data_IF_410060158958
#
_entry.id   IF_410060158958
#
_cell.length_a   1.000
_cell.length_b   1.000
_cell.length_c   1.000
_cell.angle_alpha   90.00
_cell.angle_beta   90.00
_cell.angle_gamma   90.00
#
_symmetry.space_group_name_H-M   'P 1'
#
loop_
_entity.id
_entity.type
_entity.pdbx_description
1 polymer ?
#
# COMPACT_ATOMS: atom_id res chain seq x y z
N UNK A 1 -1.09 -37.79 16.71
CA UNK A 1 -0.33 -35.98 16.60
C UNK A 1 0.67 -35.44 16.53
N UNK A 2 1.58 -35.97 16.16
CA UNK A 2 3.60 -35.39 16.72
C UNK A 2 3.58 -33.79 16.57
N UNK A 3 4.08 -33.69 17.68
CA UNK A 3 4.21 -32.19 17.56
C UNK A 3 5.59 -31.50 17.45
N UNK A 4 5.66 -31.01 16.19
CA UNK A 4 6.57 -30.75 15.68
C UNK A 4 7.36 -29.27 16.33
N UNK A 5 8.60 -29.77 17.35
CA UNK A 5 9.01 -28.68 18.04
C UNK A 5 9.57 -27.86 16.50
N UNK A 6 9.27 -26.60 16.61
CA UNK A 6 9.81 -25.37 15.66
C UNK A 6 11.17 -25.56 16.25
N UNK A 7 12.06 -25.78 15.48
CA UNK A 7 13.37 -25.30 16.13
C UNK A 7 13.64 -24.06 15.64
N UNK A 8 13.39 -22.61 16.21
CA UNK A 8 14.28 -21.55 15.82
C UNK A 8 15.60 -21.65 15.78
N UNK A 9 15.99 -22.59 14.39
CA UNK A 9 17.51 -22.90 14.54
C UNK A 9 18.05 -21.71 14.42
N UNK A 10 17.77 -20.11 13.96
CA UNK A 10 18.66 -19.21 13.38
C UNK A 10 18.37 -18.26 13.81
N UNK A 11 19.08 -17.16 14.95
CA UNK A 11 18.43 -16.04 15.58
C UNK A 11 19.66 -14.72 14.90
N UNK A 12 18.66 -13.59 14.35
CA UNK A 12 19.14 -12.61 13.75
C UNK A 12 19.25 -11.47 14.73
N UNK A 13 20.62 -11.16 15.19
CA UNK A 13 20.59 -9.97 16.06
C UNK A 13 21.15 -8.57 15.39
N UNK A 14 20.70 -7.53 15.09
CA UNK A 14 21.04 -6.21 14.99
C UNK A 14 20.99 -5.13 16.03
N UNK A 15 22.04 -4.83 16.36
CA UNK A 15 22.41 -2.99 16.80
C UNK A 15 21.85 -1.90 16.93
N UNK A 16 21.27 -1.93 15.17
CA UNK A 16 20.46 -0.97 14.75
C UNK A 16 18.96 -0.83 15.39
N UNK A 17 18.41 -1.42 15.38
CA UNK A 17 17.10 -1.61 16.20
C UNK A 17 16.91 -1.07 17.30
N UNK A 18 15.71 -0.17 17.29
CA UNK A 18 15.02 0.35 17.73
C UNK A 18 13.71 0.22 18.64
N UNK A 19 12.88 0.36 17.55
CA UNK A 19 11.82 -0.20 17.08
C UNK A 19 11.21 -0.97 16.07
N UNK A 20 11.92 -1.73 15.76
CA UNK A 20 11.22 -2.61 14.19
C UNK A 20 9.61 -2.91 14.33
N UNK A 21 9.15 -2.47 13.53
CA UNK A 21 7.75 -2.32 13.11
C UNK A 21 6.98 -2.93 11.77
N UNK A 22 7.94 -3.22 10.92
CA UNK A 22 7.47 -4.36 9.89
C UNK A 22 8.94 -4.31 8.71
N UNK A 23 8.60 -5.78 8.18
CA UNK A 23 9.47 -6.46 7.72
C UNK A 23 9.12 -6.51 6.29
N UNK A 24 10.23 -6.97 5.49
CA UNK A 24 9.68 -7.38 4.01
C UNK A 24 10.97 -8.03 3.55
N UNK A 25 10.62 -8.71 2.43
CA UNK A 25 11.70 -9.17 2.13
C UNK A 25 11.90 -9.11 0.28
N UNK A 26 13.55 -8.95 -0.16
CA UNK A 26 13.61 -8.71 -1.73
C UNK A 26 13.53 -10.19 -2.03
N UNK A 27 13.17 -9.66 -3.56
CA UNK A 27 12.75 -10.50 -4.27
C UNK A 27 14.51 -11.25 -5.12
N UNK A 28 14.84 -10.34 -5.38
CA UNK A 28 16.00 -10.40 -6.46
C UNK A 28 17.29 -10.25 -5.66
N UNK A 29 17.63 -9.66 -4.40
CA UNK A 29 18.50 -9.40 -3.32
C UNK A 29 18.18 -9.86 -1.92
N UNK A 30 18.27 -12.29 -2.73
CA UNK A 30 17.35 -13.02 -1.81
C UNK A 30 18.15 -13.00 -0.24
N UNK A 31 19.33 -12.57 0.29
CA UNK A 31 20.37 -11.97 0.84
C UNK A 31 20.19 -11.12 2.25
N UNK A 32 18.77 -10.24 1.39
CA UNK A 32 18.41 -8.73 2.31
C UNK A 32 17.49 -9.05 2.68
N UNK A 33 17.08 -8.32 4.18
CA UNK A 33 15.74 -8.13 4.79
C UNK A 33 15.50 -6.57 4.39
N UNK A 34 14.45 -5.93 4.29
CA UNK A 34 14.09 -4.72 4.87
C UNK A 34 13.42 -4.29 6.13
N UNK A 35 13.51 -3.71 7.26
CA UNK A 35 13.16 -3.74 8.22
C UNK A 35 12.57 -1.87 8.11
N UNK A 36 11.80 -1.83 8.71
CA UNK A 36 11.23 -0.34 8.93
C UNK A 36 11.22 -0.27 10.22
N UNK A 37 12.36 0.10 11.05
CA UNK A 37 12.18 0.31 12.31
C UNK A 37 11.70 1.76 12.71
N UNK A 38 10.36 2.12 13.36
CA UNK A 38 9.99 3.55 13.51
C UNK A 38 9.47 3.92 12.09
N UNK A 39 10.47 4.86 11.85
CA UNK A 39 10.92 6.23 10.50
C UNK A 39 12.20 5.64 9.91
N UNK A 40 12.86 5.42 10.30
CA UNK A 40 13.95 4.44 9.18
C UNK A 40 13.56 2.97 8.41
N UNK A 41 14.61 3.04 7.67
CA UNK A 41 14.95 1.82 6.83
C UNK A 41 16.24 1.31 6.86
N UNK A 42 15.90 -0.17 7.44
CA UNK A 42 17.18 -0.69 7.85
C UNK A 42 17.60 -2.17 6.91
N UNK A 43 18.23 -2.02 5.97
CA UNK A 43 18.57 -3.27 5.07
C UNK A 43 19.91 -3.90 5.71
N UNK A 44 19.16 -5.56 5.97
CA UNK A 44 20.21 -6.49 6.97
C UNK A 44 20.67 -7.43 6.09
N UNK A 45 21.38 -8.09 6.18
CA UNK A 45 21.93 -9.44 5.59
C UNK A 45 21.21 -10.44 6.59
N UNK A 46 20.42 -10.87 5.73
CA UNK A 46 19.79 -12.00 6.59
C UNK A 46 20.53 -13.17 7.09
N UNK A 47 21.74 -13.40 7.10
CA UNK A 47 22.49 -14.66 6.91
C UNK A 47 23.26 -14.34 8.11
N UNK A 48 23.75 -13.10 8.71
CA UNK A 48 24.91 -12.36 9.21
C UNK A 48 24.33 -11.64 10.55
N UNK A 49 23.01 -11.10 10.04
CA UNK A 49 22.36 -9.89 11.02
C UNK A 49 23.14 -8.33 10.48
N UNK A 50 24.17 -8.11 10.14
CA UNK A 50 24.80 -6.96 9.91
C UNK A 50 24.18 -6.15 8.72
N UNK A 51 23.90 -4.97 9.25
CA UNK A 51 23.70 -3.54 8.83
C UNK A 51 24.51 -3.22 6.81
N UNK A 52 23.58 -3.75 6.26
CA UNK A 52 23.97 -3.43 5.03
C UNK A 52 24.10 -1.94 4.46
N UNK A 53 22.20 -1.20 4.95
CA UNK A 53 21.98 0.38 4.30
C UNK A 53 21.39 0.53 5.64
N UNK A 54 21.34 1.88 5.86
CA UNK A 54 20.36 2.70 6.67
C UNK A 54 20.24 4.00 5.87
N UNK A 55 18.74 3.98 5.43
CA UNK A 55 17.81 5.01 5.26
C UNK A 55 17.12 5.61 5.99
N UNK A 56 17.17 7.50 5.57
CA UNK A 56 16.58 8.21 6.28
C UNK A 56 15.55 8.69 5.28
N UNK A 57 14.23 8.03 5.25
CA UNK A 57 13.20 8.70 4.50
C UNK A 57 12.75 10.23 4.62
N UNK A 58 13.40 10.84 5.91
CA UNK A 58 13.22 12.16 6.18
C UNK A 58 13.93 13.12 5.27
N UNK A 59 15.25 13.16 5.00
CA UNK A 59 16.40 13.23 3.95
C UNK A 59 15.56 13.74 2.30
N UNK A 60 14.36 12.93 2.24
CA UNK A 60 13.97 12.72 1.16
C UNK A 60 12.40 13.53 0.80
N UNK A 61 12.12 14.16 2.30
CA UNK A 61 10.70 14.66 2.41
C UNK A 61 9.62 13.77 3.02
N UNK A 62 9.79 12.84 3.29
CA UNK A 62 8.72 11.67 3.64
C UNK A 62 8.97 11.70 5.28
N UNK A 63 8.33 12.43 5.77
CA UNK A 63 7.90 12.58 7.07
C UNK A 63 7.80 11.46 8.16
N UNK A 64 6.80 10.59 7.85
CA UNK A 64 6.62 9.50 8.31
C UNK A 64 5.99 8.38 7.63
N UNK A 65 6.17 7.22 7.76
CA UNK A 65 6.69 5.77 7.03
C UNK A 65 5.61 5.33 7.56
N UNK A 66 3.94 4.82 6.92
CA UNK A 66 2.67 5.00 7.59
C UNK A 66 2.41 2.81 6.96
N UNK A 67 2.75 2.91 5.75
CA UNK A 67 2.91 1.77 5.10
C UNK A 67 4.44 1.62 4.26
N UNK A 68 4.85 0.06 4.29
CA UNK A 68 5.79 0.26 3.04
C UNK A 68 5.29 -1.33 2.44
N UNK A 69 5.84 -1.73 0.94
CA UNK A 69 6.29 -2.80 0.66
C UNK A 69 7.31 -2.82 -0.10
N UNK A 70 7.61 -3.64 -0.66
CA UNK A 70 8.76 -4.38 -2.07
C UNK A 70 8.04 -4.64 -3.61
N UNK A 71 8.29 -3.63 -4.40
CA UNK A 71 7.91 -3.83 -5.78
C UNK A 71 8.92 -5.17 -6.74
N UNK A 72 8.22 -5.61 -7.94
CA UNK A 72 8.63 -6.58 -8.60
C UNK A 72 10.55 -6.42 -8.96
N UNK A 73 10.50 -5.54 -8.52
CA UNK A 73 11.95 -5.26 -9.01
C UNK A 73 13.43 -4.87 -7.93
N UNK A 74 12.88 -4.75 -6.40
CA UNK A 74 13.11 -4.50 -5.35
C UNK A 74 13.55 -3.13 -5.01
N UNK A 75 12.32 -2.45 -6.26
CA UNK A 75 12.11 -1.02 -5.49
C UNK A 75 11.19 -0.94 -3.64
N UNK A 76 11.55 -0.14 -3.07
CA UNK A 76 10.66 0.27 -2.08
C UNK A 76 10.00 0.84 -2.08
N UNK A 77 8.75 0.58 -1.85
CA UNK A 77 7.55 1.69 -1.81
C UNK A 77 7.03 1.85 -0.72
N UNK A 78 6.83 3.75 -0.23
CA UNK A 78 6.79 4.03 0.88
C UNK A 78 5.02 4.77 0.94
N UNK A 79 4.39 4.29 1.56
CA UNK A 79 3.38 5.15 1.34
C UNK A 79 2.86 6.16 2.87
N UNK A 80 3.01 7.35 2.50
CA UNK A 80 2.47 8.44 3.96
C UNK A 80 1.22 9.20 3.03
N UNK A 81 1.15 10.99 2.95
CA UNK A 81 0.19 11.03 2.42
C UNK A 81 0.37 11.06 0.66
N UNK A 82 1.34 10.49 -0.22
CA UNK A 82 1.90 10.01 -0.92
C UNK A 82 2.31 9.06 -1.26
N UNK A 83 2.16 7.99 -2.28
CA UNK A 83 2.91 6.64 -2.61
C UNK A 83 4.53 7.33 -2.77
N UNK A 84 5.77 6.94 -2.56
CA UNK A 84 6.71 7.32 -3.13
C UNK A 84 7.66 5.84 -3.48
N UNK A 85 8.44 6.12 -4.41
CA UNK A 85 9.23 4.81 -4.71
C UNK A 85 10.69 4.99 -4.55
N UNK A 86 11.86 4.68 -3.76
CA UNK A 86 13.09 4.39 -3.71
C UNK A 86 13.81 3.19 -4.27
N UNK A 87 14.86 3.32 -4.80
CA UNK A 87 15.64 2.23 -5.32
C UNK A 87 16.13 1.40 -4.11
N UNK A 88 16.69 0.12 -4.42
CA UNK A 88 17.15 -1.02 -3.16
C UNK A 88 18.43 0.25 -2.42
N UNK A 89 18.80 0.73 -3.00
CA UNK A 89 19.92 1.69 -1.82
C UNK A 89 19.00 2.61 -1.64
N UNK A 90 17.67 3.05 -1.54
CA UNK A 90 17.32 4.12 -0.80
C UNK A 90 17.27 5.13 -1.13
N UNK A 91 17.76 5.66 -2.66
CA UNK A 91 18.04 6.47 -3.64
C UNK A 91 15.99 6.89 -4.26
N UNK A 92 15.78 8.05 -3.91
CA UNK A 92 14.30 8.41 -4.55
C UNK A 92 14.41 8.39 -6.08
N UNK A 93 13.60 7.58 -6.48
CA UNK A 93 13.37 7.40 -7.95
C UNK A 93 11.83 8.55 -8.73
N UNK A 94 10.67 8.48 -7.61
CA UNK A 94 9.88 9.17 -8.36
C UNK A 94 8.59 8.95 -7.20
N UNK A 95 7.41 9.77 -6.96
CA UNK A 95 6.43 9.75 -6.56
C UNK A 95 4.95 9.39 -7.53
N UNK A 96 4.25 8.36 -7.02
CA UNK A 96 3.20 8.18 -8.09
C UNK A 96 2.01 9.44 -7.33
N UNK A 97 1.36 9.59 -9.02
CA UNK A 97 0.30 10.29 -8.93
C UNK A 97 -0.51 9.80 -9.46
N UNK A 98 -1.86 9.83 -8.48
CA UNK A 98 -2.57 9.40 -9.62
C UNK A 98 -3.49 10.15 -10.85
N UNK A 99 -3.88 9.72 -11.72
CA UNK A 99 -4.24 10.42 -13.38
C UNK A 99 -5.46 10.19 -12.92
N UNK A 100 -6.44 11.11 -13.67
CA UNK A 100 -8.10 11.53 -13.36
C UNK A 100 -9.07 9.89 -14.47
N UNK A 101 -8.28 8.87 -14.66
CA UNK A 101 -8.99 7.89 -15.67
C UNK A 101 -9.22 6.29 -14.47
N UNK A 102 -10.46 6.91 -13.86
CA UNK A 102 -11.35 6.13 -12.39
C UNK A 102 -12.23 5.17 -13.34
N UNK A 103 -12.20 4.12 -12.94
CA UNK A 103 -12.68 2.66 -12.97
C UNK A 103 -13.22 2.60 -11.36
N UNK A 104 -14.40 2.88 -11.37
CA UNK A 104 -14.68 2.96 -9.50
C UNK A 104 -15.48 1.35 -9.66
N UNK A 105 -15.16 0.31 -8.40
CA UNK A 105 -15.35 -0.97 -8.26
C UNK A 105 -15.76 -1.18 -7.36
N UNK A 106 -17.29 -1.68 -7.38
CA UNK A 106 -18.15 -1.66 -5.46
C UNK A 106 -17.66 -3.48 -5.82
N UNK A 107 -17.39 -3.26 -4.25
CA UNK A 107 -17.27 -5.07 -4.18
C UNK A 107 -17.73 -5.05 -2.36
N UNK A 108 -19.12 -5.58 -2.99
CA UNK A 108 -19.72 -6.03 -1.81
C UNK A 108 -19.86 -7.67 -0.90
N UNK A 109 -19.60 -7.81 0.38
CA UNK A 109 -19.29 -9.28 0.84
C UNK A 109 -20.57 -9.35 1.78
N UNK A 110 -21.44 -10.28 0.76
CA UNK A 110 -22.32 -10.95 0.91
C UNK A 110 -22.53 -12.02 2.10
N UNK A 111 -22.64 -11.68 3.26
CA UNK A 111 -22.46 -12.71 4.83
C UNK A 111 -23.73 -12.89 4.31
N UNK A 112 -23.86 -14.07 3.45
CA UNK A 112 -24.98 -15.36 3.50
C UNK A 112 -23.91 -16.88 4.14
N UNK A 113 -25.03 -16.99 4.66
CA UNK A 113 -24.59 -18.14 5.91
C UNK A 113 -23.88 -19.76 4.79
N UNK A 114 -22.31 -19.34 3.99
CA UNK A 114 -21.60 -20.06 3.55
C UNK A 114 -20.03 -19.55 2.54
N UNK A 115 -19.09 -20.24 2.66
CA UNK A 115 -17.96 -19.15 2.90
C UNK A 115 -18.09 -18.29 1.72
N UNK A 116 -17.42 -17.01 2.19
CA UNK A 116 -18.07 -15.80 1.53
C UNK A 116 -17.25 -15.45 -0.06
N UNK A 117 -18.30 -15.75 -1.09
CA UNK A 117 -18.02 -15.36 -2.18
C UNK A 117 -17.83 -14.16 -2.20
N UNK A 118 -16.45 -13.60 -2.67
CA UNK A 118 -16.55 -12.23 -3.13
C UNK A 118 -17.01 -11.94 -5.02
N UNK A 119 -18.15 -11.51 -4.98
CA UNK A 119 -18.44 -10.93 -6.11
C UNK A 119 -18.50 -9.62 -6.70
N UNK A 120 -17.78 -9.23 -7.57
CA UNK A 120 -17.64 -7.75 -8.11
C UNK A 120 -18.86 -7.46 -9.05
N UNK A 121 -19.55 -6.19 -8.33
CA UNK A 121 -20.69 -6.20 -9.33
C UNK A 121 -20.26 -5.52 -9.80
N UNK A 122 -20.22 -5.39 -11.18
CA UNK A 122 -19.38 -4.15 -12.47
C UNK A 122 -20.70 -3.60 -12.27
N UNK A 123 -20.70 -2.30 -12.12
CA UNK A 123 -21.91 -1.15 -12.56
C UNK A 123 -21.30 -0.66 -13.73
N UNK A 124 -22.52 -0.23 -14.75
CA UNK A 124 -22.18 0.97 -15.63
C UNK A 124 -21.99 2.26 -15.44
N UNK A 125 -20.69 3.04 -16.36
CA UNK A 125 -20.33 4.14 -16.74
C UNK A 125 -21.91 5.11 -16.61
N UNK A 126 -21.66 5.84 -15.78
CA UNK A 126 -22.84 6.90 -15.78
C UNK A 126 -22.44 7.75 -17.68
N UNK A 127 -22.86 7.67 -18.70
CA UNK A 127 -22.47 8.53 -19.40
C UNK A 127 -23.45 9.82 -19.34
N UNK A 128 -22.67 10.86 -19.95
CA UNK A 128 -23.00 12.25 -20.13
C UNK A 128 -24.27 12.61 -20.50
N UNK A 129 -25.36 12.88 -20.46
CA UNK A 129 -26.66 14.19 -20.83
C UNK A 129 -26.53 14.84 -20.22
N UNK A 130 -26.40 16.21 -20.90
CA UNK A 130 -26.17 17.24 -21.08
C UNK A 130 -27.73 18.37 -19.87
N UNK A 131 -27.75 19.37 -19.72
CA UNK A 131 -28.77 20.44 -20.21
C UNK A 131 -30.21 19.98 -19.22
N UNK A 132 -30.23 20.47 -17.65
CA UNK A 132 -31.03 21.90 -17.55
C UNK A 132 -30.52 22.19 -16.28
N UNK A 133 -30.69 24.13 -16.37
CA UNK A 133 -30.24 24.62 -14.99
C UNK A 133 -31.00 24.53 -13.79
N UNK A 134 -30.09 24.74 -12.71
CA UNK A 134 -30.38 25.47 -11.38
C UNK A 134 -28.80 25.48 -10.99
N UNK A 135 -28.49 26.58 -10.62
CA UNK A 135 -26.98 27.01 -10.02
C UNK A 135 -27.16 26.56 -8.71
N UNK A 136 -26.44 25.61 -7.88
CA UNK A 136 -25.94 25.54 -6.74
C UNK A 136 -24.81 24.53 -6.88
N UNK A 137 -23.59 24.80 -6.87
CA UNK A 137 -22.20 24.64 -6.19
C UNK A 137 -22.06 22.90 -5.97
N UNK A 138 -22.20 22.12 -6.78
CA UNK A 138 -21.40 21.07 -6.18
C UNK A 138 -20.58 20.35 -7.64
N UNK A 139 -19.71 21.02 -8.02
CA UNK A 139 -18.42 21.16 -8.86
C UNK A 139 -17.84 19.90 -8.11
N UNK A 140 -17.80 18.51 -7.31
CA UNK A 140 -17.13 17.53 -7.23
C UNK A 140 -16.25 17.24 -7.89
N UNK A 141 -15.10 18.07 -7.98
CA UNK A 141 -13.31 17.84 -8.66
C UNK A 141 -13.53 16.68 -7.37
N UNK A 142 -12.59 15.55 -7.64
CA UNK A 142 -12.24 14.68 -6.60
C UNK A 142 -10.72 15.00 -6.98
N UNK A 143 -10.49 16.19 -6.42
CA UNK A 143 -8.93 16.81 -5.89
C UNK A 143 -8.87 15.88 -4.81
N UNK A 144 -7.62 15.54 -4.85
CA UNK A 144 -7.28 14.31 -3.35
C UNK A 144 -8.07 14.99 -2.32
N UNK A 145 -9.08 14.71 -1.55
CA UNK A 145 -9.15 14.64 -0.31
C UNK A 145 -7.61 14.36 0.91
N UNK A 146 -7.06 15.35 1.35
CA UNK A 146 -5.99 14.81 1.91
C UNK A 146 -6.23 12.99 2.40
N UNK A 147 -5.00 12.66 2.98
CA UNK A 147 -5.29 11.26 3.36
C UNK A 147 -4.19 10.98 3.37
N UNK A 148 -3.84 9.01 3.99
CA UNK A 148 -2.69 8.71 4.18
C UNK A 148 -2.60 7.40 3.18
N UNK A 149 -1.98 6.88 3.38
CA UNK A 149 -1.76 5.80 2.88
C UNK A 149 -1.48 4.16 4.23
N UNK A 150 -2.14 3.25 4.62
CA UNK A 150 -2.23 2.30 5.69
C UNK A 150 -2.02 1.35 5.33
N UNK A 151 -2.09 0.67 3.85
CA UNK A 151 -1.83 -0.45 3.73
C UNK A 151 -1.11 -0.51 2.50
N UNK A 152 0.04 -1.58 2.06
CA UNK A 152 0.59 -1.67 0.76
C UNK A 152 0.77 -2.70 0.33
N UNK A 153 0.71 -3.42 -1.01
CA UNK A 153 1.17 -4.73 -1.52
C UNK A 153 1.08 -4.63 -2.80
N UNK A 154 2.14 -5.30 -3.02
CA UNK A 154 2.40 -5.64 -4.92
C UNK A 154 2.01 -6.71 -5.62
N UNK A 155 0.94 -7.20 -6.28
CA UNK A 155 0.76 -8.72 -6.48
C UNK A 155 1.85 -8.85 -7.84
N UNK A 156 1.83 -10.30 -8.07
CA UNK A 156 2.72 -10.83 -9.06
C UNK A 156 2.58 -10.05 -10.06
N UNK A 157 1.95 -9.61 -10.37
CA UNK A 157 1.65 -8.87 -12.48
C UNK A 157 1.96 -7.14 -12.08
N UNK A 158 2.48 -6.93 -10.99
CA UNK A 158 2.97 -5.52 -10.52
C UNK A 158 2.06 -4.23 -10.44
N UNK A 159 0.78 -4.94 -10.00
CA UNK A 159 -0.33 -3.69 -9.45
C UNK A 159 0.23 -3.57 -8.09
N UNK A 160 0.18 -2.41 -7.80
CA UNK A 160 0.19 -1.95 -6.69
C UNK A 160 -0.99 -1.98 -6.11
N UNK A 161 -1.62 -2.59 -5.19
CA UNK A 161 -2.81 -1.74 -4.36
C UNK A 161 -2.25 -1.18 -2.93
N UNK A 162 -3.11 0.22 -2.69
CA UNK A 162 -3.03 0.89 -1.10
C UNK A 162 -4.11 1.45 -0.89
N UNK A 163 -4.55 0.88 0.14
CA UNK A 163 -5.14 1.00 1.44
C UNK A 163 -5.29 2.40 1.79
N UNK A 164 -6.04 3.63 1.53
CA UNK A 164 -6.18 4.95 1.85
C UNK A 164 -6.91 5.12 2.78
N UNK A 165 -6.57 6.14 3.74
CA UNK A 165 -7.29 6.75 4.87
C UNK A 165 -7.80 8.35 4.24
N UNK A 166 -8.62 8.86 3.72
CA UNK A 166 -9.49 10.20 3.72
C UNK A 166 -9.06 10.74 4.98
N UNK A 167 -8.64 12.37 4.76
CA UNK A 167 -8.99 12.98 5.94
C UNK A 167 -10.77 12.89 6.77
N UNK A 168 -11.70 12.71 6.20
CA UNK A 168 -13.08 12.62 6.48
C UNK A 168 -13.15 11.35 7.13
N UNK A 169 -12.41 10.38 7.38
CA UNK A 169 -12.26 9.07 7.99
C UNK A 169 -12.72 8.14 7.16
N UNK A 170 -12.74 8.75 5.78
CA UNK A 170 -13.40 7.26 4.72
C UNK A 170 -12.28 6.82 4.31
N UNK A 171 -12.52 5.01 3.83
CA UNK A 171 -10.86 4.51 3.72
C UNK A 171 -11.39 3.67 2.43
N UNK A 172 -10.11 3.47 1.58
CA UNK A 172 -10.95 2.72 0.42
C UNK A 172 -9.47 1.75 -0.34
N UNK A 173 -9.50 0.89 -0.63
CA UNK A 173 -8.27 0.58 -1.43
C UNK A 173 -7.82 1.08 -3.52
N UNK A 174 -6.94 1.89 -3.28
CA UNK A 174 -6.61 2.19 -5.03
C UNK A 174 -5.52 1.36 -6.03
N UNK A 175 -6.24 0.39 -6.60
CA UNK A 175 -5.07 0.10 -7.13
C UNK A 175 -4.82 0.42 -8.50
N UNK A 176 -2.93 0.49 -8.50
CA UNK A 176 -2.53 1.55 -9.27
C UNK A 176 -1.88 0.13 -10.04
N UNK A 177 -1.50 0.43 -11.43
CA UNK A 177 -0.86 -0.20 -12.84
C UNK A 177 0.85 0.01 -12.11
N UNK A 178 2.17 -0.73 -12.86
CA UNK A 178 3.18 -0.99 -12.55
C UNK A 178 4.14 0.87 -12.98
N UNK A 179 2.91 1.68 -13.89
CA UNK A 179 3.58 2.62 -13.97
C UNK A 179 2.84 4.29 -13.50
N UNK A 180 2.25 3.78 -12.44
CA UNK A 180 1.41 4.56 -11.22
C UNK A 180 0.05 5.18 -11.74
N UNK A 181 -0.53 4.45 -12.52
CA UNK A 181 -1.75 5.02 -13.23
C UNK A 181 -2.77 4.32 -11.98
N UNK A 182 -3.73 4.84 -12.13
CA UNK A 182 -5.06 4.26 -10.98
C UNK A 182 -5.91 3.77 -12.07
N UNK A 183 -6.00 2.36 -11.77
CA UNK A 183 -7.01 1.50 -12.34
C UNK A 183 -8.38 1.50 -11.62
N UNK A 184 -7.95 0.97 -10.73
CA UNK A 184 -9.47 1.08 -9.92
C UNK A 184 -9.64 1.78 -8.64
N UNK A 185 -10.78 1.62 -7.90
CA UNK A 185 -10.83 1.77 -6.63
C UNK A 185 -11.82 0.73 -6.06
N UNK A 186 -11.50 -0.02 -4.79
CA UNK A 186 -12.18 -0.41 -4.32
C UNK A 186 -13.04 0.16 -2.85
N UNK A 187 -14.25 0.51 -2.76
CA UNK A 187 -14.56 1.03 -1.87
C UNK A 187 -15.67 -0.10 -0.91
N UNK A 188 -16.88 0.57 -0.02
CA UNK A 188 -17.59 -0.29 0.56
C UNK A 188 -18.76 0.66 0.44
N UNK A 189 -19.02 1.53 -0.15
CA UNK A 189 -20.10 2.65 -0.41
C UNK A 189 -20.53 2.44 1.15
N UNK A 190 -22.15 2.04 1.44
CA UNK A 190 -22.97 2.40 2.39
C UNK A 190 -22.47 1.55 3.36
N UNK A 191 -21.49 0.24 3.55
CA UNK A 191 -20.61 0.10 4.58
C UNK A 191 -19.49 0.41 4.58
N UNK A 192 -18.96 0.81 5.32
CA UNK A 192 -17.58 1.72 6.55
C UNK A 192 -16.36 0.87 6.52
N UNK A 193 -15.93 0.77 5.05
CA UNK A 193 -13.75 -0.06 5.38
C UNK A 193 -13.38 1.48 6.46
N UNK A 194 -13.38 0.34 7.62
CA UNK A 194 -12.46 1.32 9.19
C UNK A 194 -11.07 1.14 8.96
N UNK A 195 -9.95 2.01 8.42
CA UNK A 195 -8.58 1.78 8.71
C UNK A 195 -8.13 0.40 8.27
N UNK A 196 -8.40 0.25 6.99
CA UNK A 196 -7.36 -1.23 6.32
C UNK A 196 -5.72 -0.90 6.60
N UNK A 197 -5.70 -1.86 7.60
CA UNK A 197 -3.56 -2.04 7.93
C UNK A 197 -3.08 -2.57 7.69
N UNK A 198 -3.60 -3.72 6.86
CA UNK A 198 -2.75 -4.38 6.06
C UNK A 198 -3.52 -5.08 4.51
N UNK A 199 -2.39 -5.29 3.94
CA UNK A 199 -2.96 -6.23 2.93
C UNK A 199 -2.05 -7.17 2.49
N UNK A 200 -2.25 -8.09 1.97
CA UNK A 200 -1.92 -9.36 0.81
C UNK A 200 -1.87 -9.84 -0.44
N UNK A 201 -1.45 -10.42 -1.39
CA UNK A 201 -1.82 -11.22 -2.22
C UNK A 201 -1.12 -12.18 -2.66
#
# INVERSE_FOLDING_TARGET
>A
MENSQININHQITCSAFNEPVQIALFKQHLHSLLICDSNTLLIIDSRTGDLIHKIDPRSLGIKTIKAFTIGLQDEIIIGDHHLHILSYEGKYVRQIIPTKQQQIVDVDIHIAHQPPDIIPTYYKQQHSLAANSDESKSSNSLASKGGFYTALCVDVNGLLLAGKCEKDGNAHIEIYHNHGHLLRIIDSHSQRLRRPCSLAT
#
